data_IF_223231937474
#
_entry.id   IF_223231937474
#
_cell.length_a   1.000
_cell.length_b   1.000
_cell.length_c   1.000
_cell.angle_alpha   90.00
_cell.angle_beta   90.00
_cell.angle_gamma   90.00
#
_symmetry.space_group_name_H-M   'P 1'
#
loop_
_entity.id
_entity.type
_entity.pdbx_description
1 polymer ?
#
# COMPACT_ATOMS: atom_id res chain seq x y z
N UNK A 1 -12.92 28.12 49.24
CA UNK A 1 -12.53 28.44 47.97
C UNK A 1 -11.36 27.53 47.62
N UNK A 2 -11.35 26.56 47.53
CA UNK A 2 -10.41 25.38 46.61
C UNK A 2 -10.58 24.53 45.88
N UNK A 3 -12.15 24.19 45.59
CA UNK A 3 -12.82 23.77 44.92
C UNK A 3 -12.26 23.68 43.12
N UNK A 4 -11.93 25.04 42.92
CA UNK A 4 -12.04 25.81 41.09
C UNK A 4 -10.62 25.24 41.41
N UNK A 5 -9.74 25.30 41.96
CA UNK A 5 -8.38 25.07 41.61
C UNK A 5 -7.96 23.83 41.38
N UNK A 6 -8.98 22.80 42.75
CA UNK A 6 -8.92 21.18 41.95
C UNK A 6 -9.76 20.96 40.70
N UNK A 7 -10.67 21.45 40.81
CA UNK A 7 -11.28 21.09 39.27
C UNK A 7 -10.47 21.59 38.06
N UNK A 8 -9.69 22.95 38.30
CA UNK A 8 -9.20 23.18 37.08
C UNK A 8 -7.81 21.67 36.86
N UNK A 9 -6.92 21.59 37.93
CA UNK A 9 -6.37 20.27 37.93
C UNK A 9 -6.56 19.26 37.00
N UNK A 10 -7.33 18.93 37.66
CA UNK A 10 -8.21 17.79 36.84
C UNK A 10 -8.39 17.76 35.21
N UNK A 11 -9.49 18.90 34.91
CA UNK A 11 -9.81 19.54 33.63
C UNK A 11 -8.89 19.61 32.95
N UNK A 12 -7.48 20.08 33.30
CA UNK A 12 -6.00 20.09 32.77
C UNK A 12 -5.29 18.87 32.67
N UNK A 13 -5.34 17.85 33.70
CA UNK A 13 -4.97 16.49 33.59
C UNK A 13 -5.29 15.50 32.23
N UNK A 14 -6.41 15.78 32.75
CA UNK A 14 -7.69 15.08 31.82
C UNK A 14 -7.64 15.30 30.23
N UNK A 15 -7.35 16.87 29.71
CA UNK A 15 -7.34 17.42 28.66
C UNK A 15 -6.19 17.25 28.26
N UNK A 16 -4.72 16.86 28.93
CA UNK A 16 -3.04 16.39 28.32
C UNK A 16 -3.81 14.75 27.91
N UNK A 17 -4.34 14.18 28.62
CA UNK A 17 -4.56 13.15 28.67
C UNK A 17 -5.09 12.38 27.16
N UNK A 18 -6.06 13.23 26.95
CA UNK A 18 -6.78 13.43 26.04
C UNK A 18 -6.14 13.45 24.61
N UNK A 19 -5.43 14.25 24.63
CA UNK A 19 -4.67 15.16 23.22
C UNK A 19 -3.86 13.75 23.16
N UNK A 20 -2.95 13.61 24.10
CA UNK A 20 -2.02 12.64 24.04
C UNK A 20 -2.54 10.99 23.61
N UNK A 21 -3.88 10.71 24.12
CA UNK A 21 -4.89 9.55 23.44
C UNK A 21 -5.31 9.78 22.01
N UNK A 22 -5.03 10.74 21.61
CA UNK A 22 -5.54 10.81 19.91
C UNK A 22 -4.63 10.61 19.30
N UNK A 23 -3.38 11.58 19.57
CA UNK A 23 -2.05 11.43 18.80
C UNK A 23 -2.16 9.95 18.71
N UNK A 24 -2.22 9.39 19.45
CA UNK A 24 -1.53 7.64 20.05
C UNK A 24 -2.40 6.68 18.68
N UNK A 25 -3.77 7.27 18.86
CA UNK A 25 -4.61 6.63 18.03
C UNK A 25 -4.74 7.70 16.65
N UNK A 26 -3.87 8.29 15.76
CA UNK A 26 -3.68 8.48 14.94
C UNK A 26 -2.12 7.70 14.35
N UNK A 27 -1.22 7.77 15.36
CA UNK A 27 -0.37 7.07 14.98
C UNK A 27 -0.13 5.55 14.67
N UNK A 28 -1.24 4.66 15.01
CA UNK A 28 -1.72 3.71 15.16
C UNK A 28 -2.03 2.98 14.09
N UNK A 29 -3.31 3.94 13.48
CA UNK A 29 -4.39 4.02 12.66
C UNK A 29 -3.21 4.19 11.07
N UNK A 30 -1.90 4.73 10.98
CA UNK A 30 -1.15 4.71 10.00
C UNK A 30 -0.51 3.73 9.92
N UNK A 31 0.09 3.25 11.16
CA UNK A 31 0.78 2.32 11.34
C UNK A 31 0.35 0.82 10.79
N UNK A 32 -1.30 0.51 10.62
CA UNK A 32 -2.43 -0.66 10.56
C UNK A 32 -2.34 -0.76 8.83
N UNK A 33 -2.14 0.87 8.71
CA UNK A 33 -2.79 1.19 7.15
C UNK A 33 -1.54 0.88 6.15
N UNK A 34 -0.41 1.22 7.04
CA UNK A 34 1.18 0.72 5.95
C UNK A 34 1.28 -0.24 5.99
N UNK A 35 1.00 -1.70 7.49
CA UNK A 35 1.10 -2.92 6.82
C UNK A 35 0.14 -3.64 6.02
N UNK A 36 -1.19 -3.19 6.07
CA UNK A 36 -1.97 -3.27 5.50
C UNK A 36 -1.44 -3.04 3.34
N UNK A 37 -1.14 -1.97 3.63
CA UNK A 37 -0.81 -1.75 1.75
C UNK A 37 1.24 -2.88 1.95
N UNK A 38 1.52 -2.99 2.53
CA UNK A 38 3.00 -3.78 2.55
C UNK A 38 2.18 -5.45 2.16
N UNK A 39 1.59 -5.69 3.35
CA UNK A 39 0.87 -7.01 3.11
C UNK A 39 -0.13 -7.31 1.65
N UNK A 40 -0.52 -6.03 1.19
CA UNK A 40 -1.15 -6.30 -0.06
C UNK A 40 -0.32 -6.39 -1.36
N UNK A 41 0.90 -5.37 -0.88
CA UNK A 41 2.27 -5.64 -2.38
C UNK A 41 2.73 -7.31 -2.46
N UNK A 42 2.73 -8.02 -0.76
CA UNK A 42 3.40 -9.31 -0.60
C UNK A 42 2.30 -10.46 -1.14
N UNK A 43 1.14 -10.22 -1.65
CA UNK A 43 0.24 -10.84 -2.06
C UNK A 43 -0.37 -10.46 -3.55
N UNK A 44 0.32 -9.94 -4.22
CA UNK A 44 0.24 -10.13 -5.81
C UNK A 44 0.92 -11.24 -6.36
N UNK A 45 0.14 -11.32 -7.43
CA UNK A 45 0.66 -12.30 -8.25
C UNK A 45 1.90 -11.94 -9.09
N UNK A 46 3.08 -12.47 -8.64
CA UNK A 46 4.56 -12.05 -9.09
C UNK A 46 4.02 -12.03 -10.80
N UNK A 47 4.89 -10.50 -11.26
CA UNK A 47 4.55 -10.42 -12.87
C UNK A 47 5.72 -11.93 -13.20
N UNK A 48 5.40 -11.87 -14.83
CA UNK A 48 5.86 -13.11 -15.61
C UNK A 48 7.07 -12.87 -15.01
N UNK A 49 7.97 -13.88 -14.87
CA UNK A 49 9.53 -14.06 -15.07
C UNK A 49 10.09 -13.66 -15.82
N UNK A 50 11.62 -12.68 -14.87
CA UNK A 50 12.13 -11.53 -15.54
C UNK A 50 13.10 -12.64 -17.11
N UNK A 51 13.25 -13.60 -16.99
CA UNK A 51 13.81 -14.46 -17.54
C UNK A 51 13.63 -15.86 -17.84
N UNK A 52 12.78 -16.41 -18.77
CA UNK A 52 12.26 -17.56 -19.82
C UNK A 52 13.45 -18.31 -20.38
N UNK A 53 14.16 -19.36 -19.59
CA UNK A 53 15.55 -19.84 -19.99
C UNK A 53 14.66 -20.62 -21.34
N UNK A 54 13.56 -21.51 -21.68
CA UNK A 54 12.95 -21.97 -22.54
C UNK A 54 12.80 -20.86 -23.73
N UNK A 55 12.19 -19.41 -23.72
CA UNK A 55 12.54 -19.09 -24.42
C UNK A 55 13.16 -17.70 -24.79
N UNK A 56 14.50 -17.77 -24.87
CA UNK A 56 15.44 -16.81 -24.68
C UNK A 56 16.04 -16.49 -26.66
N UNK A 57 15.64 -15.27 -26.97
CA UNK A 57 16.11 -14.97 -28.28
C UNK A 57 17.72 -15.18 -28.60
N UNK A 58 17.97 -15.62 -29.45
CA UNK A 58 19.64 -16.15 -29.82
C UNK A 58 19.77 -14.34 -29.60
N UNK A 59 21.96 -14.75 -29.68
CA UNK A 59 22.04 -12.92 -29.41
C UNK A 59 22.18 -12.13 -30.40
N UNK A 60 21.74 -12.54 -31.69
CA UNK A 60 21.66 -11.82 -32.80
C UNK A 60 20.50 -11.37 -32.75
N UNK A 61 19.18 -11.77 -31.69
CA UNK A 61 17.86 -11.05 -32.00
C UNK A 61 17.76 -9.57 -31.41
N UNK A 62 17.00 -9.06 -32.44
CA UNK A 62 16.43 -9.35 -33.48
C UNK A 62 17.23 -9.10 -34.72
N UNK A 63 17.40 -10.38 -35.74
CA UNK A 63 18.16 -9.89 -36.88
C UNK A 63 17.37 -8.90 -37.52
N UNK A 64 16.18 -8.92 -38.09
CA UNK A 64 15.50 -8.57 -38.58
C UNK A 64 14.09 -7.57 -37.72
N UNK A 65 14.07 -6.42 -37.57
CA UNK A 65 13.24 -5.49 -36.69
C UNK A 65 11.65 -5.34 -37.26
N UNK A 66 11.11 -6.85 -38.30
CA UNK A 66 9.43 -7.28 -38.14
C UNK A 66 8.63 -7.28 -37.36
N UNK A 67 7.86 -6.51 -37.06
CA UNK A 67 6.95 -7.11 -36.15
C UNK A 67 5.32 -7.14 -36.04
N UNK A 68 4.46 -8.21 -36.65
CA UNK A 68 3.82 -8.85 -37.19
C UNK A 68 2.92 -8.83 -36.45
N UNK A 69 1.62 -8.08 -36.36
CA UNK A 69 0.30 -8.22 -35.25
C UNK A 69 -0.93 -8.79 -35.81
N UNK A 70 -0.76 -10.39 -35.09
CA UNK A 70 -1.93 -11.04 -35.29
C UNK A 70 -3.04 -11.19 -34.46
N UNK A 71 -4.21 -10.75 -34.70
CA UNK A 71 -5.14 -11.02 -33.98
C UNK A 71 -5.25 -10.91 -32.36
N UNK A 72 -4.27 -9.38 -32.12
CA UNK A 72 -4.02 -9.04 -31.01
C UNK A 72 -5.74 -8.78 -30.20
N UNK A 73 -5.80 -9.45 -29.59
CA UNK A 73 -7.05 -8.73 -28.38
C UNK A 73 -6.53 -8.31 -26.89
N UNK A 74 -6.20 -7.30 -26.57
CA UNK A 74 -5.89 -6.34 -25.42
C UNK A 74 -7.25 -6.62 -24.67
N UNK A 75 -7.05 -7.07 -23.49
CA UNK A 75 -8.00 -7.34 -22.72
C UNK A 75 -7.16 -6.33 -21.39
N UNK A 76 -8.13 -5.45 -20.82
CA UNK A 76 -7.61 -4.13 -19.87
C UNK A 76 -7.39 -4.75 -18.50
N UNK A 77 -6.92 -5.70 -18.20
CA UNK A 77 -6.61 -5.97 -16.59
C UNK A 77 -7.07 -5.34 -15.63
N UNK A 78 -8.30 -5.74 -15.49
CA UNK A 78 -8.66 -4.65 -14.06
C UNK A 78 -8.12 -5.10 -12.70
N UNK A 79 -7.47 -4.92 -12.45
CA UNK A 79 -6.56 -5.46 -11.04
C UNK A 79 -6.55 -4.85 -9.84
N UNK A 80 -7.45 -4.09 -10.27
CA UNK A 80 -7.62 -2.88 -8.50
C UNK A 80 -9.30 -2.06 -8.61
N UNK A 81 -10.35 -3.14 -9.38
CA UNK A 81 -11.36 -2.56 -9.02
C UNK A 81 -12.17 -3.44 -8.25
N UNK A 82 -11.26 -4.70 -7.29
CA UNK A 82 -11.82 -5.36 -6.42
C UNK A 82 -11.72 -5.34 -4.63
N UNK A 83 -11.52 -4.34 -4.53
CA UNK A 83 -11.17 -3.95 -2.65
C UNK A 83 -12.60 -2.91 -2.87
N UNK A 84 -14.01 -3.01 -2.85
CA UNK A 84 -14.80 -2.53 -2.24
C UNK A 84 -14.96 -3.65 -0.58
#
# INVERSE_FOLDING_TARGET
TGFVGMALSYGLSLNFAFVVSIEMQCKLANQIISVERVNQYMDIQSEAAEVVEENRPLSDWPQNGNVDIRDLKVIRCKYLQGKK
#
